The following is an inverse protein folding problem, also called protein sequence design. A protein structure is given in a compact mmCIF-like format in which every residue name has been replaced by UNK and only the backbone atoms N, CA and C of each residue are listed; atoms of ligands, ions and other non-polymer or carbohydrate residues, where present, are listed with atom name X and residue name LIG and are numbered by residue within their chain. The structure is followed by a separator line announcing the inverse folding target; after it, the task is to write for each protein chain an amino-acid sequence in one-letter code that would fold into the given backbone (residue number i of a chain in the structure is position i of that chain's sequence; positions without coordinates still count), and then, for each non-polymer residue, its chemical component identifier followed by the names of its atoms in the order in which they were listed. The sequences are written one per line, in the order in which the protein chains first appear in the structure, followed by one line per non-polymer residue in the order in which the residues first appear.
data_IF_946809526127
#
_entry.id   IF_946809526127
#
_cell.length_a   1.000
_cell.length_b   1.000
_cell.length_c   1.000
_cell.angle_alpha   90.00
_cell.angle_beta   90.00
_cell.angle_gamma   90.00
#
_symmetry.space_group_name_H-M   'P 1'
#
loop_
_entity.id
_entity.type
_entity.pdbx_description
1 polymer ?
#
# COMPACT_ATOMS: atom_id res chain seq x y z
N UNK A 1 15.45 -13.84 -2.17
CA UNK A 1 14.32 -12.95 -1.53
C UNK A 1 13.63 -14.20 -1.04
N UNK A 2 12.88 -13.14 -0.42
CA UNK A 2 11.61 -13.63 0.47
C UNK A 2 10.59 -14.19 -0.45
N UNK A 3 9.26 -14.77 -0.26
CA UNK A 3 7.89 -14.86 -0.75
C UNK A 3 7.18 -13.93 -0.97
N UNK A 4 7.49 -12.83 0.44
CA UNK A 4 6.94 -11.35 0.52
C UNK A 4 7.61 -10.59 -0.51
N UNK A 5 8.89 -10.42 -0.97
CA UNK A 5 9.59 -9.89 -1.99
C UNK A 5 9.67 -9.84 -2.71
N UNK A 6 9.48 -10.99 -3.55
CA UNK A 6 9.13 -11.43 -4.49
C UNK A 6 7.48 -11.04 -5.35
N UNK A 7 6.69 -11.13 -4.53
CA UNK A 7 5.23 -10.91 -4.68
C UNK A 7 5.40 -9.72 -5.04
N UNK A 8 5.84 -8.71 -4.39
CA UNK A 8 6.18 -7.05 -4.07
C UNK A 8 7.11 -6.95 -5.57
N UNK A 9 7.87 -7.50 -5.92
CA UNK A 9 8.60 -7.34 -7.64
C UNK A 9 7.53 -7.72 -8.73
N UNK A 10 7.01 -8.82 -8.25
CA UNK A 10 5.54 -9.18 -9.39
C UNK A 10 4.79 -8.23 -9.54
N UNK A 11 4.06 -7.72 -8.29
CA UNK A 11 2.75 -6.78 -8.32
C UNK A 11 3.40 -5.47 -8.82
N UNK A 12 4.31 -5.01 -8.67
CA UNK A 12 4.83 -3.16 -8.31
C UNK A 12 5.87 -3.31 -9.90
N UNK A 13 6.60 -4.22 -10.31
CA UNK A 13 7.55 -4.02 -11.02
C UNK A 13 7.33 -4.45 -12.27
N UNK A 14 6.78 -5.91 -12.41
CA UNK A 14 6.65 -7.22 -14.04
C UNK A 14 5.04 -6.53 -13.85
N UNK A 15 4.04 -6.67 -13.13
CA UNK A 15 3.02 -6.79 -14.02
C UNK A 15 2.38 -5.45 -14.22
N UNK A 16 2.95 -4.19 -14.04
CA UNK A 16 2.63 -2.88 -14.92
C UNK A 16 3.68 -2.76 -15.88
N UNK A 17 4.64 -3.61 -16.54
CA UNK A 17 5.24 -3.46 -17.56
C UNK A 17 4.58 -4.19 -18.39
N UNK A 18 3.92 -5.51 -18.43
CA UNK A 18 3.41 -6.77 -18.82
C UNK A 18 2.58 -5.69 -19.44
N UNK A 19 1.51 -5.30 -18.49
CA UNK A 19 0.30 -4.41 -18.48
C UNK A 19 0.67 -3.42 -19.78
N UNK A 20 1.29 -3.08 -20.16
CA UNK A 20 1.69 -2.08 -21.15
C UNK A 20 1.97 -2.87 -22.70
N UNK A 21 1.79 -4.01 -22.49
CA UNK A 21 2.21 -4.80 -23.60
C UNK A 21 0.94 -4.99 -24.73
N UNK A 22 0.91 -4.72 -25.67
CA UNK A 22 -0.24 -5.10 -26.99
C UNK A 22 -0.61 -6.55 -27.08
N UNK A 23 -1.61 -6.68 -27.13
CA UNK A 23 -2.54 -8.25 -26.82
C UNK A 23 -2.82 -8.56 -25.67
N UNK A 24 -1.87 -7.72 -24.15
CA UNK A 24 -2.00 -8.67 -22.92
C UNK A 24 -3.72 -7.49 -22.32
N UNK A 25 -4.58 -8.50 -21.70
CA UNK A 25 -5.88 -8.06 -21.00
C UNK A 25 -5.28 -7.93 -19.83
N UNK A 26 -5.13 -8.98 -19.08
CA UNK A 26 -4.82 -9.21 -17.25
C UNK A 26 -3.43 -9.93 -17.12
N UNK A 27 -3.53 -9.47 -16.24
CA UNK A 27 -2.14 -10.08 -15.19
C UNK A 27 -2.38 -10.51 -13.60
N UNK A 28 -2.68 -11.81 -13.69
CA UNK A 28 -2.69 -12.85 -11.94
C UNK A 28 -1.47 -12.85 -11.75
N UNK A 29 -1.43 -12.30 -10.13
CA UNK A 29 -0.40 -12.83 -9.56
C UNK A 29 -0.52 -14.37 -8.25
N UNK A 30 0.01 -15.52 -8.36
CA UNK A 30 -0.65 -15.95 -7.06
C UNK A 30 0.65 -16.76 -6.60
N UNK A 31 0.22 -16.85 -4.83
CA UNK A 31 1.82 -17.03 -4.18
C UNK A 31 2.06 -16.15 -3.56
N UNK A 32 3.11 -16.26 -2.60
CA UNK A 32 4.14 -15.04 -1.94
C UNK A 32 3.14 -14.19 -1.31
N UNK A 33 3.43 -13.52 -0.39
CA UNK A 33 3.24 -12.76 0.90
C UNK A 33 2.77 -11.44 -0.07
N UNK A 34 1.96 -10.61 0.05
CA UNK A 34 1.35 -9.36 0.21
C UNK A 34 1.73 -8.51 1.43
N UNK A 35 2.68 -7.83 1.13
CA UNK A 35 3.93 -6.85 1.92
C UNK A 35 2.37 -6.04 2.84
N UNK A 36 2.38 -5.93 3.98
CA UNK A 36 1.09 -4.42 4.73
C UNK A 36 1.68 -4.18 5.86
N UNK A 37 1.12 -2.91 6.01
CA UNK A 37 1.77 -2.25 7.43
C UNK A 37 0.98 -2.37 8.66
N UNK A 38 1.00 -3.17 9.44
CA UNK A 38 0.66 -3.41 10.66
C UNK A 38 0.37 -2.36 11.83
N UNK A 39 -0.44 -2.03 12.06
CA UNK A 39 -0.74 -1.10 13.14
C UNK A 39 -1.08 -1.81 14.60
N UNK A 40 -0.85 -2.10 14.96
CA UNK A 40 -1.37 -2.27 16.50
C UNK A 40 -1.25 -1.62 17.78
N UNK A 41 -2.37 -1.04 18.22
CA UNK A 41 -2.84 -0.51 19.23
C UNK A 41 -2.04 -0.69 20.50
N UNK A 42 -1.88 -0.04 21.17
CA UNK A 42 -2.07 -0.09 22.81
C UNK A 42 -3.01 0.35 23.62
N UNK A 43 -4.28 -0.54 23.29
CA UNK A 43 -5.51 -0.49 24.05
C UNK A 43 -5.48 0.20 25.54
N UNK A 44 -4.56 -0.32 26.52
CA UNK A 44 -4.34 0.48 28.03
C UNK A 44 -4.07 2.03 27.78
N UNK A 45 -3.08 2.04 26.81
CA UNK A 45 -2.62 3.58 26.93
C UNK A 45 -3.87 4.77 26.06
N UNK A 46 -4.57 4.06 24.83
CA UNK A 46 -5.80 4.77 24.44
C UNK A 46 -6.38 5.07 25.34
N UNK A 47 -6.98 3.82 26.39
CA UNK A 47 -7.84 4.39 27.44
C UNK A 47 -7.49 5.96 28.23
N UNK A 48 -5.81 5.82 28.84
CA UNK A 48 -5.49 6.37 30.13
C UNK A 48 -5.68 7.93 29.37
N UNK A 49 -5.63 8.01 27.72
CA UNK A 49 -5.20 9.56 27.13
C UNK A 49 -6.64 9.62 26.65
N UNK A 50 -7.66 8.91 26.89
CA UNK A 50 -9.15 8.87 26.37
C UNK A 50 -9.47 9.29 24.56
N UNK A 51 -8.51 8.56 24.13
CA UNK A 51 -8.09 7.88 22.75
C UNK A 51 -9.33 6.82 22.29
N UNK A 52 -10.04 7.04 20.89
CA UNK A 52 -10.35 6.12 20.78
C UNK A 52 -9.77 5.32 19.61
N UNK A 53 -9.82 4.06 19.06
CA UNK A 53 -9.45 2.98 18.18
C UNK A 53 -9.94 4.56 16.59
N UNK A 54 -11.21 4.42 16.63
CA UNK A 54 -11.64 5.61 15.29
C UNK A 54 -11.16 6.62 15.52
N UNK A 55 -10.34 7.31 15.93
CA UNK A 55 -9.51 8.28 15.59
C UNK A 55 -7.88 8.01 15.30
N UNK A 56 -7.32 6.93 15.68
CA UNK A 56 -6.46 6.25 14.66
C UNK A 56 -6.80 6.27 13.29
N UNK A 57 -7.87 5.15 13.07
CA UNK A 57 -8.46 4.80 11.71
C UNK A 57 -8.43 6.16 11.00
N UNK A 58 -8.98 7.26 11.57
CA UNK A 58 -9.38 8.40 11.10
C UNK A 58 -7.95 9.41 10.73
N UNK A 59 -7.18 9.29 11.25
CA UNK A 59 -5.98 10.25 11.47
C UNK A 59 -5.51 9.39 10.14
N UNK A 60 -5.06 8.11 10.27
CA UNK A 60 -4.55 7.07 8.89
C UNK A 60 -5.13 7.39 7.84
N UNK A 61 -6.81 7.79 7.48
CA UNK A 61 -6.95 7.96 6.32
C UNK A 61 -7.07 9.12 5.85
N UNK A 62 -7.23 10.13 6.86
CA UNK A 62 -6.88 11.35 6.40
C UNK A 62 -5.03 11.45 5.77
N UNK A 63 -4.39 11.05 6.28
CA UNK A 63 -3.20 10.82 5.77
C UNK A 63 -2.63 9.99 4.62
N UNK A 64 -3.85 9.02 3.91
CA UNK A 64 -3.47 7.94 3.25
C UNK A 64 -4.70 8.54 1.87
N UNK A 65 -5.29 9.78 1.65
CA UNK A 65 -5.72 9.99 1.02
C UNK A 65 -5.31 10.72 -0.17
N UNK A 66 -5.09 10.59 -1.44
CA UNK A 66 -4.40 11.66 -2.55
C UNK A 66 -5.56 12.42 -3.07
N UNK A 67 -5.00 13.83 -1.79
CA UNK A 67 -6.13 15.04 -2.20
C UNK A 67 -5.05 15.79 -3.34
N UNK A 68 -6.02 15.51 -4.50
CA UNK A 68 -5.85 16.31 -5.73
C UNK A 68 -5.81 18.23 -4.85
N UNK A 69 -4.73 18.91 -4.72
CA UNK A 69 -4.67 19.90 -4.13
C UNK A 69 -4.71 21.58 -5.43
N UNK A 70 -5.50 20.88 -6.29
CA UNK A 70 -5.52 21.97 -7.13
C UNK A 70 -4.41 23.07 -7.75
N UNK A 71 -4.71 24.10 -8.18
CA UNK A 71 -3.67 24.55 -9.23
C UNK A 71 -3.43 26.10 -7.96
N UNK A 72 -1.37 26.47 -8.24
CA UNK A 72 -1.84 27.88 -8.30
C UNK A 72 -1.47 28.48 -9.50
N UNK A 73 -1.65 30.04 -9.30
CA UNK A 73 -1.70 31.08 -10.94
C UNK A 73 -0.35 31.43 -9.90
N UNK A 74 1.04 31.77 -10.83
CA UNK A 74 1.24 32.71 -10.19
C UNK A 74 2.34 33.60 -11.60
N UNK A 75 2.66 34.83 -12.02
CA UNK A 75 3.03 35.53 -13.03
C UNK A 75 2.70 34.92 -14.33
N UNK A 76 1.06 34.57 -14.72
CA UNK A 76 0.21 33.74 -15.75
C UNK A 76 0.88 32.55 -15.51
N UNK A 77 1.28 31.81 -14.84
CA UNK A 77 1.82 30.24 -15.41
C UNK A 77 0.75 29.39 -14.22
N UNK A 78 0.45 28.09 -14.57
CA UNK A 78 -0.02 27.67 -13.52
C UNK A 78 0.74 26.33 -13.08
N UNK A 79 0.65 26.54 -11.53
CA UNK A 79 1.55 24.81 -11.29
C UNK A 79 0.62 24.44 -10.03
N UNK A 80 0.48 23.06 -11.08
CA UNK A 80 -0.39 22.38 -10.05
C UNK A 80 0.49 21.53 -9.12
N UNK A 81 -0.54 21.68 -8.11
CA UNK A 81 -0.02 21.01 -6.67
C UNK A 81 -0.31 19.42 -6.50
N UNK A 82 0.45 18.36 -6.34
CA UNK A 82 0.25 16.95 -6.24
C UNK A 82 1.17 17.05 -5.05
N UNK A 83 0.36 16.45 -4.17
CA UNK A 83 0.55 15.77 -2.66
C UNK A 83 0.50 14.42 -3.12
N UNK A 84 1.84 13.56 -2.59
CA UNK A 84 2.48 12.87 -2.89
C UNK A 84 2.06 11.95 -0.93
N UNK A 85 0.54 11.90 -1.37
CA UNK A 85 0.02 11.08 0.10
C UNK A 85 0.04 9.66 -0.03
N UNK A 86 1.07 9.37 -0.65
CA UNK A 86 0.83 7.55 -0.86
C UNK A 86 1.83 7.20 0.41
N UNK A 87 1.55 6.70 1.38
CA UNK A 87 2.64 5.96 2.42
C UNK A 87 3.32 4.88 1.83
N UNK A 88 4.57 4.92 1.78
CA UNK A 88 5.54 4.03 1.23
C UNK A 88 6.56 3.84 2.35
N UNK A 89 6.55 3.73 3.39
CA UNK A 89 7.10 4.07 5.03
C UNK A 89 6.78 3.56 5.64
N UNK A 90 7.35 2.85 6.87
CA UNK A 90 7.06 3.01 8.15
C UNK A 90 7.38 4.15 8.68
N UNK A 91 7.87 5.08 8.74
CA UNK A 91 8.27 6.33 9.15
C UNK A 91 7.56 7.34 9.26
N UNK A 92 7.05 7.22 7.68
CA UNK A 92 5.45 8.05 7.46
C UNK A 92 4.64 7.85 8.58
N UNK A 93 4.10 6.03 8.49
CA UNK A 93 2.86 5.86 9.20
C UNK A 93 3.17 6.49 10.48
N UNK A 94 4.31 6.17 11.21
CA UNK A 94 5.15 6.29 12.48
C UNK A 94 4.89 7.50 12.94
N UNK A 95 4.96 8.52 12.10
CA UNK A 95 4.78 10.14 12.22
C UNK A 95 3.62 10.85 11.68
N UNK A 96 2.49 10.05 11.80
CA UNK A 96 1.32 10.59 11.44
C UNK A 96 0.81 11.32 12.66
N UNK A 97 0.17 12.49 12.40
CA UNK A 97 -0.26 12.85 13.84
C UNK A 97 -1.75 12.44 14.28
N UNK A 98 -2.13 12.39 15.79
CA UNK A 98 -3.03 11.89 16.08
C UNK A 98 -3.47 13.51 17.14
N UNK A 99 -4.77 13.98 16.76
CA UNK A 99 -5.45 15.05 17.69
C UNK A 99 -6.33 14.14 18.82
N UNK A 100 -5.89 14.55 20.22
CA UNK A 100 -6.34 13.88 21.65
C UNK A 100 -7.77 14.81 21.75
N UNK A 101 -8.73 14.75 22.30
CA UNK A 101 -9.74 15.12 22.91
C UNK A 101 -9.79 16.11 23.79
N UNK A 102 -8.32 16.77 24.49
CA UNK A 102 -8.01 17.51 24.90
C UNK A 102 -7.09 18.47 24.19
N UNK A 103 -7.06 18.77 22.88
CA UNK A 103 -6.47 18.97 22.04
C UNK A 103 -4.46 18.85 21.83
N UNK A 104 -4.09 17.79 22.58
CA UNK A 104 -3.00 17.33 22.17
C UNK A 104 -2.46 16.79 21.05
N UNK A 105 -1.54 16.73 20.74
CA UNK A 105 -0.79 16.05 19.07
C UNK A 105 -0.08 15.39 19.47
N UNK A 106 -0.21 13.98 19.13
CA UNK A 106 0.44 12.46 19.90
C UNK A 106 0.88 11.97 17.84
N UNK A 107 2.37 11.55 17.75
CA UNK A 107 2.43 10.39 16.89
C UNK A 107 1.81 9.26 16.54
N UNK A 108 1.17 8.52 16.25
CA UNK A 108 0.78 7.34 15.36
C UNK A 108 1.98 6.62 16.51
N UNK A 109 3.05 6.66 16.50
CA UNK A 109 4.05 5.66 16.91
C UNK A 109 4.00 5.94 18.55
N UNK A 110 3.63 6.83 19.19
CA UNK A 110 3.24 6.74 20.28
C UNK A 110 2.10 6.63 21.05
N UNK A 111 1.30 5.36 20.56
CA UNK A 111 0.17 4.74 20.84
C UNK A 111 -0.23 3.77 20.07
N UNK A 112 0.63 3.46 19.00
CA UNK A 112 0.54 1.98 18.48
C UNK A 112 1.89 1.62 18.01
N UNK A 113 1.97 0.08 17.73
CA UNK A 113 3.33 -0.47 17.56
C UNK A 113 2.89 -0.53 15.75
N UNK A 114 3.96 -0.17 15.20
CA UNK A 114 4.10 -0.26 13.97
C UNK A 114 5.34 -1.11 13.25
N UNK A 115 4.44 -1.94 12.40
CA UNK A 115 5.64 -3.32 11.82
C UNK A 115 5.47 -3.44 10.23
N UNK A 116 5.60 -4.09 9.44
CA UNK A 116 5.59 -5.13 8.37
C UNK A 116 5.42 -5.99 8.34
N UNK A 117 4.05 -5.94 7.97
CA UNK A 117 3.70 -7.68 8.04
C UNK A 117 3.20 -8.02 6.69
N UNK A 118 2.69 -9.36 6.53
CA UNK A 118 2.06 -9.64 5.40
C UNK A 118 -0.15 -10.66 5.68
N UNK A 119 -0.25 -10.48 4.15
CA UNK A 119 -1.81 -10.71 4.43
C UNK A 119 -1.62 -12.31 4.65
N UNK A 120 -3.03 -12.55 4.92
CA UNK A 120 -3.33 -13.81 4.99
C UNK A 120 -3.23 -14.67 3.52
N UNK A 121 -2.37 -15.24 3.44
CA UNK A 121 -2.24 -16.00 1.82
C UNK A 121 -3.41 -16.36 1.21
N UNK A 122 -4.19 -16.43 0.08
CA UNK A 122 -5.00 -16.99 -0.14
C UNK A 122 -5.14 -18.10 -1.55
N UNK A 123 -3.92 -18.01 -1.85
CA UNK A 123 -3.19 -19.47 -2.94
C UNK A 123 -1.57 -19.73 -2.59
N UNK A 124 -1.09 -20.45 -3.00
CA UNK A 124 0.46 -21.08 -3.04
C UNK A 124 0.45 -21.38 -4.47
N UNK A 125 1.89 -21.56 -4.72
CA UNK A 125 2.75 -21.82 -6.31
C UNK A 125 3.83 -22.27 -6.13
N UNK A 126 4.18 -23.41 -6.15
CA UNK A 126 5.08 -24.61 -6.14
C UNK A 126 5.47 -25.23 -7.57
N UNK A 127 6.68 -25.35 -7.33
CA UNK A 127 7.62 -25.79 -8.27
C UNK A 127 8.83 -26.23 -7.82
N UNK A 128 9.11 -27.90 -8.20
CA UNK A 128 10.08 -28.66 -7.69
C UNK A 128 10.30 -28.79 -6.29
N UNK A 129 8.82 -28.13 -5.74
CA UNK A 129 8.57 -28.52 -4.15
C UNK A 129 9.48 -27.33 -3.44
N UNK A 130 9.62 -25.93 -4.28
CA UNK A 130 9.82 -24.90 -3.49
C UNK A 130 8.93 -23.50 -3.77
N UNK A 131 8.61 -23.10 -2.75
CA UNK A 131 7.29 -22.06 -2.99
C UNK A 131 7.97 -21.00 -4.11
N UNK A 132 7.22 -20.48 -4.88
CA UNK A 132 7.05 -19.70 -6.03
C UNK A 132 6.33 -18.61 -5.68
N UNK A 133 6.41 -17.41 -7.24
CA UNK A 133 5.40 -16.10 -7.02
C UNK A 133 5.24 -16.59 -8.48
N UNK A 134 3.48 -16.82 -8.41
CA UNK A 134 3.31 -16.85 -10.61
C UNK A 134 2.83 -15.90 -11.18
N UNK A 135 3.54 -15.35 -12.15
CA UNK A 135 2.67 -14.59 -12.85
C UNK A 135 1.59 -15.09 -14.37
N UNK A 136 0.64 -14.94 -14.41
CA UNK A 136 -0.05 -15.59 -15.56
C UNK A 136 -0.84 -14.54 -16.13
N UNK A 137 -0.47 -14.06 -17.42
CA UNK A 137 -0.74 -13.29 -18.49
C UNK A 137 -2.06 -13.49 -19.18
N UNK A 138 -3.03 -13.03 -19.21
CA UNK A 138 -4.17 -13.16 -20.24
C UNK A 138 -4.12 -12.42 -21.10
N UNK A 139 -4.08 -12.81 -22.57
CA UNK A 139 -4.58 -12.32 -23.45
C UNK A 139 -6.04 -12.08 -24.38
N UNK A 140 -5.81 -10.90 -25.18
CA UNK A 140 -7.20 -10.42 -25.52
C UNK A 140 -8.21 -11.78 -26.11
N UNK A 141 -8.96 -11.65 -26.07
CA UNK A 141 -9.88 -12.72 -27.42
C UNK A 141 -9.53 -11.66 -28.56
N UNK A 142 -9.10 -13.33 -29.24
CA UNK A 142 -8.93 -12.90 -30.71
C UNK A 142 -6.98 -12.61 -31.11
N UNK A 143 -6.45 -12.42 -30.26
CA UNK A 143 -4.87 -12.35 -30.27
C UNK A 143 -4.24 -13.42 -30.39
N UNK A 144 -3.40 -13.70 -30.99
CA UNK A 144 -2.20 -14.73 -31.43
C UNK A 144 -1.10 -14.80 -29.76
N UNK A 145 -1.27 -16.00 -29.57
CA UNK A 145 -0.70 -15.93 -27.99
C UNK A 145 1.12 -16.36 -28.45
N UNK A 146 1.28 -16.37 -29.59
CA UNK A 146 2.91 -16.37 -30.53
C UNK A 146 3.17 -15.14 -30.53
N UNK A 147 2.50 -13.75 -30.91
CA UNK A 147 2.73 -12.56 -30.82
C UNK A 147 3.12 -11.54 -29.59
N UNK A 148 2.28 -12.19 -28.26
CA UNK A 148 1.97 -11.62 -27.46
C UNK A 148 3.05 -12.19 -26.27
#
# INVERSE_FOLDING_TARGET
MSATDLRTLQDWVIKPQLRNVEGVNEINTIGGYLKQFVVQPDYAYLRSIGLDQKAILEAISKNSMNKGSGYIEKNGDQYLIRSDSQINSIEQIQNIPITTSNGYILRLKDVAKISIGHELRTGAATKDGQEIVLGTAFMLIGENSRNV
#
